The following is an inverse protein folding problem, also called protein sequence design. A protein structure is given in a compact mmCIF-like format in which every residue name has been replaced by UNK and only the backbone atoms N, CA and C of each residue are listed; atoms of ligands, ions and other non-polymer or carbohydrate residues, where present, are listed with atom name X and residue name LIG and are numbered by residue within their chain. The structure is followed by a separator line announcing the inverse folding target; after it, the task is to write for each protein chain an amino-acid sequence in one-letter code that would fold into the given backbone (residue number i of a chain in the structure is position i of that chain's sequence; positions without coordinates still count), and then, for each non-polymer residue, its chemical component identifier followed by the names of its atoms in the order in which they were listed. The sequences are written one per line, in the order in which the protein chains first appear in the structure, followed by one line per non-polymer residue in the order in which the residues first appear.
data_IF_202295923654
#
_entry.id   IF_202295923654
#
_cell.length_a   1.000
_cell.length_b   1.000
_cell.length_c   1.000
_cell.angle_alpha   90.00
_cell.angle_beta   90.00
_cell.angle_gamma   90.00
#
_symmetry.space_group_name_H-M   'P 1'
#
loop_
_entity.id
_entity.type
_entity.pdbx_description
1 polymer ?
#
# COMPACT_ATOMS: atom_id res chain seq x y z
N UNK A 1 31.99 37.38 -9.58
CA UNK A 1 31.01 35.86 -9.06
C UNK A 1 30.41 36.22 -8.54
N UNK A 2 28.90 35.86 -9.35
CA UNK A 2 27.98 36.93 -8.89
C UNK A 2 27.06 35.90 -8.19
N UNK A 3 26.27 35.87 -6.74
CA UNK A 3 25.58 34.56 -6.40
C UNK A 3 24.32 34.82 -6.44
N UNK A 4 24.13 34.19 -7.57
CA UNK A 4 22.41 34.56 -7.87
C UNK A 4 21.25 34.29 -6.87
N UNK A 5 20.83 35.64 -6.32
CA UNK A 5 19.77 35.06 -5.42
C UNK A 5 18.54 34.16 -4.96
N UNK A 6 17.90 33.59 -6.47
CA UNK A 6 16.77 32.55 -6.59
C UNK A 6 17.31 31.53 -6.31
N UNK A 7 18.62 30.97 -5.61
CA UNK A 7 18.36 29.60 -4.52
C UNK A 7 18.47 30.03 -2.86
N UNK A 8 18.13 31.27 -2.27
CA UNK A 8 17.68 31.99 -0.64
C UNK A 8 16.21 31.88 -1.19
N UNK A 9 15.51 32.08 -2.15
CA UNK A 9 13.85 31.89 -2.45
C UNK A 9 13.66 30.58 -2.62
N UNK A 10 13.67 30.01 -3.36
CA UNK A 10 13.18 28.62 -3.52
C UNK A 10 13.67 27.87 -1.97
N UNK A 11 14.65 27.70 -1.11
CA UNK A 11 14.92 27.09 0.01
C UNK A 11 14.08 27.52 1.06
N UNK A 12 13.73 28.96 0.98
CA UNK A 12 12.68 29.13 1.95
C UNK A 12 11.56 29.11 2.03
N UNK A 13 10.89 28.81 0.50
CA UNK A 13 9.52 28.51 0.01
C UNK A 13 9.19 27.47 0.53
N UNK A 14 10.52 26.30 0.49
CA UNK A 14 10.75 24.98 0.78
C UNK A 14 10.22 24.90 2.33
N UNK A 15 11.15 25.38 2.90
CA UNK A 15 10.98 25.68 4.26
C UNK A 15 9.85 25.92 5.35
N UNK A 16 8.70 26.94 4.57
CA UNK A 16 7.73 27.54 4.93
C UNK A 16 6.81 26.44 4.42
N UNK A 17 6.99 25.88 3.24
CA UNK A 17 5.75 25.09 2.96
C UNK A 17 5.86 23.55 4.09
N UNK A 18 6.93 23.17 4.80
CA UNK A 18 7.51 22.19 5.42
C UNK A 18 6.66 22.68 6.88
N UNK A 19 6.84 23.95 7.44
CA UNK A 19 6.31 24.61 8.50
C UNK A 19 4.19 24.61 8.35
N UNK A 20 3.95 25.53 7.12
CA UNK A 20 2.31 25.17 7.11
C UNK A 20 1.96 24.06 7.03
N UNK A 21 2.43 22.79 6.29
CA UNK A 21 2.16 21.40 6.61
C UNK A 21 1.87 20.79 7.67
N UNK A 22 2.89 21.05 8.89
CA UNK A 22 3.05 20.60 9.75
C UNK A 22 1.93 21.51 11.09
N UNK A 23 1.72 22.66 10.56
CA UNK A 23 0.56 23.26 11.12
C UNK A 23 -0.86 22.93 10.82
N UNK A 24 -1.19 22.45 9.71
CA UNK A 24 -2.23 21.71 9.62
C UNK A 24 -2.62 20.42 9.46
N UNK A 25 -1.78 19.93 9.35
CA UNK A 25 -2.08 17.64 9.96
C UNK A 25 -2.05 17.80 11.13
N UNK A 26 -1.81 18.57 12.10
CA UNK A 26 -1.92 18.36 13.50
C UNK A 26 -3.57 18.68 13.84
N UNK A 27 -4.41 18.82 13.17
CA UNK A 27 -5.48 19.35 13.20
C UNK A 27 -6.49 18.07 12.75
N UNK A 28 -6.06 18.29 11.90
CA UNK A 28 -6.67 17.71 10.58
C UNK A 28 -6.93 15.58 10.18
N UNK A 29 -5.68 15.47 10.60
CA UNK A 29 -5.11 13.88 10.93
C UNK A 29 -6.29 13.02 11.14
N UNK A 30 -6.84 13.51 12.57
CA UNK A 30 -7.63 12.67 13.57
C UNK A 30 -9.39 12.67 12.66
N UNK A 31 -9.46 14.07 12.21
CA UNK A 31 -10.82 14.21 11.31
C UNK A 31 -10.64 13.90 9.96
N UNK A 32 -9.65 13.73 9.34
CA UNK A 32 -9.22 12.53 8.04
C UNK A 32 -9.67 11.01 8.46
N UNK A 33 -9.31 10.11 9.45
CA UNK A 33 -9.59 8.86 10.00
C UNK A 33 -10.80 8.88 10.02
N UNK A 34 -11.96 9.76 10.81
CA UNK A 34 -13.16 9.61 11.21
C UNK A 34 -13.62 10.14 10.07
N UNK A 35 -13.68 10.74 9.24
CA UNK A 35 -14.34 11.19 7.57
C UNK A 35 -13.88 10.11 6.43
N UNK A 36 -12.54 9.25 6.90
CA UNK A 36 -12.43 7.32 5.98
C UNK A 36 -13.75 6.74 6.13
N UNK A 37 -13.88 6.45 8.03
CA UNK A 37 -14.84 6.05 8.13
C UNK A 37 -15.94 5.68 8.02
N UNK A 38 -16.41 7.11 8.25
CA UNK A 38 -17.53 7.59 7.86
C UNK A 38 -17.85 7.67 6.30
N UNK A 39 -16.98 7.39 5.47
CA UNK A 39 -16.89 8.01 3.73
C UNK A 39 -17.22 6.10 3.53
N UNK A 40 -16.90 4.92 3.88
CA UNK A 40 -16.73 3.55 3.98
C UNK A 40 -18.89 3.37 4.10
N UNK A 41 -18.79 3.86 5.50
CA UNK A 41 -20.46 3.51 5.57
C UNK A 41 -21.30 4.15 4.96
N UNK A 42 -20.53 5.17 3.89
CA UNK A 42 -21.57 5.30 2.51
C UNK A 42 -21.22 4.57 1.41
N UNK A 43 -22.65 3.48 1.81
CA UNK A 43 -22.41 2.45 0.81
C UNK A 43 -22.67 2.50 -0.87
N UNK A 44 -22.44 3.73 -1.02
CA UNK A 44 -23.38 4.16 -2.19
C UNK A 44 -21.91 4.17 -3.24
N UNK A 45 -20.57 4.08 -3.24
CA UNK A 45 -19.53 4.49 -4.06
C UNK A 45 -19.21 3.12 -4.72
N UNK A 46 -19.60 2.14 -4.37
CA UNK A 46 -19.22 0.83 -5.22
C UNK A 46 -17.47 0.32 -4.47
N UNK A 47 -16.85 0.65 -4.28
CA UNK A 47 -16.14 0.61 -3.54
C UNK A 47 -15.66 -0.72 -2.93
N UNK A 48 -15.05 -1.94 -3.42
CA UNK A 48 -14.68 -2.94 -2.37
C UNK A 48 -14.61 -3.11 -0.66
N UNK A 49 -15.51 -3.21 -0.33
CA UNK A 49 -14.69 -3.62 1.13
C UNK A 49 -14.75 -4.76 1.82
N UNK A 50 -14.66 -5.76 1.02
CA UNK A 50 -14.14 -7.12 1.33
C UNK A 50 -13.08 -7.23 2.05
N UNK A 51 -13.35 -8.26 2.71
CA UNK A 51 -11.96 -8.74 3.82
C UNK A 51 -10.38 -8.76 3.29
N UNK A 52 -9.77 -8.37 3.48
CA UNK A 52 -8.53 -8.91 2.82
C UNK A 52 -8.17 -10.14 3.28
N UNK A 53 -8.40 -11.29 2.28
CA UNK A 53 -7.72 -12.80 2.91
C UNK A 53 -6.08 -12.51 2.57
N UNK A 54 -5.60 -13.39 3.17
CA UNK A 54 -3.92 -13.54 3.09
C UNK A 54 -4.17 -14.84 2.39
N UNK A 55 -3.90 -15.17 1.24
CA UNK A 55 -3.73 -16.66 0.42
C UNK A 55 -2.77 -16.80 0.91
N UNK A 56 -2.91 -18.05 1.38
CA UNK A 56 -1.76 -19.05 2.22
C UNK A 56 -0.69 -19.57 0.75
N UNK A 57 -1.97 -20.15 -0.42
CA UNK A 57 -0.84 -21.00 -1.42
C UNK A 57 -1.01 -20.20 -2.56
N UNK A 58 -0.02 -19.47 -2.96
CA UNK A 58 0.52 -19.14 -4.40
C UNK A 58 1.76 -19.55 -4.91
N UNK A 59 1.76 -20.62 -5.49
CA UNK A 59 3.33 -21.59 -6.13
C UNK A 59 4.25 -19.94 -6.82
N UNK A 60 4.16 -18.81 -6.44
CA UNK A 60 4.57 -18.06 -6.81
C UNK A 60 5.87 -17.08 -6.09
N UNK A 61 5.39 -17.54 -4.61
CA UNK A 61 6.61 -16.43 -3.62
C UNK A 61 7.11 -17.26 -2.63
N UNK A 62 7.70 -17.95 -2.40
CA UNK A 62 8.53 -18.63 -1.24
C UNK A 62 8.18 -17.65 -0.12
N UNK A 63 7.42 -18.47 0.79
CA UNK A 63 6.64 -17.31 1.87
C UNK A 63 7.74 -18.36 3.11
N UNK A 64 8.32 -17.63 3.54
CA UNK A 64 9.16 -18.06 5.11
C UNK A 64 8.46 -18.34 5.72
N UNK A 65 8.92 -19.65 6.90
CA UNK A 65 7.90 -19.87 7.97
C UNK A 65 8.48 -18.45 8.85
N UNK A 66 7.30 -18.32 9.92
CA UNK A 66 6.74 -16.71 10.47
C UNK A 66 6.68 -16.77 11.61
N UNK A 67 6.71 -18.58 12.44
CA UNK A 67 6.12 -18.91 13.58
C UNK A 67 7.22 -18.82 14.83
N UNK A 68 6.91 -17.81 16.30
CA UNK A 68 7.43 -17.31 16.96
C UNK A 68 8.56 -16.31 16.78
N UNK A 69 8.39 -15.78 15.68
CA UNK A 69 9.36 -14.26 15.47
C UNK A 69 8.52 -13.26 15.80
N UNK A 70 7.56 -13.17 16.16
CA UNK A 70 6.60 -12.12 16.67
C UNK A 70 6.82 -11.37 17.88
N UNK A 71 7.32 -12.91 18.64
CA UNK A 71 7.59 -12.23 20.25
C UNK A 71 9.31 -11.28 20.33
N UNK A 72 10.06 -11.94 19.54
CA UNK A 72 11.29 -11.47 19.19
C UNK A 72 11.02 -10.22 18.75
N UNK A 73 10.16 -9.87 17.80
CA UNK A 73 10.04 -8.55 17.24
C UNK A 73 9.27 -7.66 18.39
N UNK A 74 9.29 -7.95 19.54
CA UNK A 74 8.45 -7.03 20.42
C UNK A 74 9.53 -6.18 21.24
N UNK A 75 8.82 -4.34 20.96
CA UNK A 75 10.15 -3.67 21.17
C UNK A 75 8.93 -3.52 22.74
N UNK A 76 10.21 -3.84 23.88
CA UNK A 76 9.71 -3.66 25.13
C UNK A 76 9.94 -1.94 25.60
N UNK A 77 10.48 -1.25 25.15
CA UNK A 77 10.71 -0.27 25.27
C UNK A 77 11.73 0.64 24.49
N UNK A 78 11.64 1.76 23.83
CA UNK A 78 12.65 2.57 22.88
C UNK A 78 13.19 3.51 23.77
N UNK A 79 14.98 3.65 23.88
CA UNK A 79 15.01 4.50 24.41
C UNK A 79 14.31 5.88 24.24
N UNK A 80 14.58 6.79 25.66
CA UNK A 80 13.86 7.99 25.57
C UNK A 80 12.22 7.95 25.72
N UNK A 81 12.21 6.76 26.03
CA UNK A 81 10.59 6.94 25.75
C UNK A 81 9.98 6.92 26.94
N UNK A 82 8.71 7.85 27.00
CA UNK A 82 7.67 7.28 28.58
C UNK A 82 6.96 6.70 28.36
N UNK A 83 6.65 6.03 29.49
CA UNK A 83 5.80 4.94 29.85
C UNK A 83 4.46 5.04 29.12
N UNK A 84 3.92 3.79 27.72
CA UNK A 84 2.52 3.63 27.59
C UNK A 84 2.04 2.60 27.99
N UNK A 85 1.17 2.32 27.27
CA UNK A 85 -0.20 1.38 27.29
C UNK A 85 -0.79 0.58 26.33
N UNK A 86 0.25 0.58 25.38
CA UNK A 86 0.13 -0.30 23.82
C UNK A 86 1.24 -0.97 23.41
N UNK A 87 1.26 -2.10 22.90
CA UNK A 87 2.33 -3.23 22.70
C UNK A 87 2.77 -2.41 20.78
N UNK A 88 4.12 -2.56 20.87
CA UNK A 88 4.65 -1.58 19.68
C UNK A 88 5.52 -2.95 19.29
N UNK A 89 5.76 -3.71 17.70
CA UNK A 89 7.07 -4.01 16.80
C UNK A 89 7.57 -3.33 16.26
N UNK A 90 8.87 -4.23 16.31
CA UNK A 90 10.05 -3.71 14.98
C UNK A 90 10.98 -5.00 14.33
N UNK A 91 10.93 -5.13 13.34
CA UNK A 91 11.49 -6.18 12.86
C UNK A 91 11.57 -6.55 11.29
N UNK A 92 12.05 -7.56 10.71
CA UNK A 92 12.11 -7.57 9.34
C UNK A 92 11.12 -8.79 9.33
N UNK A 93 10.65 -8.41 7.61
CA UNK A 93 9.80 -9.42 7.06
C UNK A 93 10.24 -10.05 5.98
N UNK A 94 10.64 -11.02 5.46
CA UNK A 94 11.66 -11.06 4.09
C UNK A 94 10.86 -11.86 2.76
N UNK A 95 10.90 -10.62 1.93
CA UNK A 95 9.96 -10.90 0.47
C UNK A 95 10.69 -11.16 -0.70
N UNK A 96 11.50 -11.94 -1.02
CA UNK A 96 12.24 -11.77 -1.96
C UNK A 96 13.07 -10.19 -2.13
N UNK A 97 14.40 -9.96 -3.10
CA UNK A 97 14.94 -9.28 -3.11
C UNK A 97 14.65 -8.90 -3.97
N UNK A 98 14.06 -7.41 -3.54
CA UNK A 98 14.35 -5.99 -4.30
C UNK A 98 14.25 -4.61 -3.62
N UNK A 99 15.62 -3.67 -3.57
CA UNK A 99 15.05 -2.35 -3.38
C UNK A 99 15.07 -1.06 -4.45
N UNK A 100 14.82 -0.19 -3.82
CA UNK A 100 14.43 1.08 -4.52
C UNK A 100 13.90 2.53 -3.74
N UNK A 101 13.56 3.43 -4.38
CA UNK A 101 13.43 4.65 -4.16
C UNK A 101 12.33 5.08 -3.10
N UNK A 102 12.66 6.01 -2.29
CA UNK A 102 11.53 5.90 -0.98
C UNK A 102 12.33 7.08 0.43
N UNK A 103 11.21 8.17 0.29
CA UNK A 103 11.53 8.35 1.98
C UNK A 103 11.01 7.33 3.37
N UNK A 104 12.04 7.00 3.96
CA UNK A 104 11.47 6.08 5.48
C UNK A 104 10.01 6.49 6.07
N UNK A 105 8.72 5.55 6.12
CA UNK A 105 7.87 5.59 6.60
C UNK A 105 7.86 5.59 8.12
N UNK A 106 8.52 5.15 8.71
CA UNK A 106 9.48 5.82 10.14
C UNK A 106 10.04 6.80 10.36
N UNK A 107 10.86 7.35 9.00
CA UNK A 107 11.41 8.30 9.85
C UNK A 107 10.42 9.86 9.57
N UNK A 108 9.76 9.62 9.05
CA UNK A 108 8.65 10.69 8.73
C UNK A 108 6.97 10.16 9.47
N UNK A 109 6.52 9.38 8.66
CA UNK A 109 5.40 8.90 9.07
C UNK A 109 5.13 8.44 10.50
N UNK A 110 6.08 7.89 11.15
CA UNK A 110 6.12 7.29 12.63
C UNK A 110 6.70 8.88 13.46
N UNK A 111 8.16 9.31 12.69
CA UNK A 111 8.36 10.18 14.68
C UNK A 111 8.24 11.26 13.88
N UNK A 112 7.64 11.92 12.57
CA UNK A 112 7.42 13.43 12.23
C UNK A 112 5.95 13.80 12.19
N UNK A 113 4.91 12.63 11.89
CA UNK A 113 3.61 12.80 11.57
C UNK A 113 2.74 12.24 12.24
N UNK A 114 2.30 10.86 12.21
CA UNK A 114 1.24 10.58 12.48
C UNK A 114 0.91 9.47 13.41
N UNK A 115 2.96 9.06 13.72
CA UNK A 115 2.90 8.00 14.56
C UNK A 115 2.84 8.70 16.49
N UNK A 116 3.17 7.84 17.36
CA UNK A 116 2.73 7.63 18.93
C UNK A 116 3.76 9.03 18.77
N UNK A 117 4.82 9.34 18.60
CA UNK A 117 6.24 10.01 19.39
C UNK A 117 6.98 11.18 18.66
N UNK A 118 7.11 11.38 19.17
CA UNK A 118 8.36 12.96 18.21
C UNK A 118 9.98 12.94 19.09
N UNK A 119 10.73 13.00 18.30
CA UNK A 119 11.84 12.89 18.88
C UNK A 119 12.61 15.05 19.63
N UNK A 120 12.55 14.79 20.71
CA UNK A 120 13.11 16.03 21.47
C UNK A 120 14.14 16.72 20.45
N UNK A 121 14.52 18.36 20.58
CA UNK A 121 15.09 18.40 20.16
C UNK A 121 16.80 18.35 20.42
N UNK A 122 16.93 17.63 21.49
CA UNK A 122 18.20 16.69 21.89
C UNK A 122 18.70 15.56 21.26
N UNK A 123 17.29 14.85 20.12
CA UNK A 123 17.76 14.01 19.39
C UNK A 123 17.58 12.46 20.22
N UNK A 124 17.43 12.40 21.60
CA UNK A 124 17.75 11.59 22.80
C UNK A 124 16.13 11.15 23.41
N UNK A 125 15.28 11.95 23.62
CA UNK A 125 14.59 11.67 24.10
C UNK A 125 13.05 11.79 23.79
N UNK A 126 12.34 11.04 23.46
CA UNK A 126 10.85 10.79 22.91
C UNK A 126 9.83 11.53 23.63
N UNK A 127 8.95 12.46 23.47
CA UNK A 127 7.71 13.00 23.66
C UNK A 127 6.24 12.30 22.77
N UNK A 128 5.35 12.13 23.90
CA UNK A 128 3.97 11.63 23.13
C UNK A 128 3.32 12.61 21.89
N UNK A 129 2.76 11.85 21.08
CA UNK A 129 2.50 12.77 19.76
C UNK A 129 0.54 12.32 20.28
N UNK A 130 -0.04 13.67 20.74
CA UNK A 130 -1.35 13.84 21.40
C UNK A 130 -2.17 13.50 19.72
N UNK A 131 -1.99 13.63 18.96
CA UNK A 131 -2.96 13.62 17.20
C UNK A 131 -2.22 12.43 16.85
N UNK A 132 -1.83 11.36 17.18
CA UNK A 132 -1.61 9.86 16.79
C UNK A 132 -2.20 9.15 16.24
N UNK A 133 -2.28 8.88 15.26
CA UNK A 133 -3.61 7.40 14.90
C UNK A 133 -3.38 6.28 15.24
N UNK A 134 -2.13 5.80 15.78
CA UNK A 134 -2.48 4.53 17.32
C UNK A 134 -3.56 4.79 18.17
N UNK A 135 -4.11 5.99 18.17
CA UNK A 135 -4.81 6.19 19.17
C UNK A 135 -6.22 5.59 18.77
N UNK A 136 -6.71 5.37 17.84
CA UNK A 136 -8.10 5.07 16.98
C UNK A 136 -7.46 3.62 15.90
N UNK A 137 -6.73 3.45 15.33
CA UNK A 137 -6.27 2.44 14.66
C UNK A 137 -4.81 1.36 14.86
N UNK A 138 -4.89 0.26 14.49
CA UNK A 138 -3.36 0.02 15.19
C UNK A 138 -2.80 0.27 13.18
N UNK A 139 -1.55 0.84 13.34
CA UNK A 139 -1.02 1.44 12.39
C UNK A 139 0.15 0.23 12.15
N UNK A 140 0.44 0.22 11.15
CA UNK A 140 2.13 -0.57 10.12
C UNK A 140 2.53 0.38 9.38
N UNK A 141 3.87 0.61 9.88
CA UNK A 141 4.92 1.62 9.45
C UNK A 141 6.07 0.55 8.77
N UNK A 142 5.78 0.71 7.22
CA UNK A 142 6.52 -0.57 6.10
C UNK A 142 7.61 0.72 5.67
N UNK A 143 8.72 0.37 5.48
CA UNK A 143 10.19 0.65 4.79
C UNK A 143 9.86 0.09 3.95
N UNK A 144 9.30 0.79 2.29
CA UNK A 144 9.62 0.09 1.41
C UNK A 144 9.66 1.14 0.29
N UNK A 145 10.44 0.86 -1.19
CA UNK A 145 11.39 -0.67 -1.03
C UNK A 145 12.18 -0.63 -0.43
N UNK A 146 13.42 -1.44 -0.33
CA UNK A 146 14.56 -1.95 0.60
C UNK A 146 15.51 -0.91 -0.17
N UNK A 147 16.14 0.10 1.12
CA UNK A 147 17.44 0.89 0.77
C UNK A 147 16.76 2.44 0.62
N UNK A 148 15.89 2.63 1.39
CA UNK A 148 14.62 1.96 2.22
C UNK A 148 14.71 1.98 3.91
N UNK A 149 15.63 3.32 4.28
CA UNK A 149 15.74 3.03 5.59
C UNK A 149 16.81 1.90 5.94
N UNK A 150 15.95 1.40 7.44
CA UNK A 150 16.66 -0.06 7.62
C UNK A 150 16.47 -1.01 6.85
N UNK A 151 15.08 -1.37 5.87
CA UNK A 151 15.15 -2.05 4.62
C UNK A 151 16.41 -2.39 3.82
N UNK A 152 16.55 -3.90 3.40
CA UNK A 152 17.87 -3.27 2.53
C UNK A 152 17.77 -5.17 1.84
N UNK A 153 18.61 -5.47 1.05
CA UNK A 153 18.81 -6.46 -0.10
C UNK A 153 20.12 -7.03 0.47
N UNK A 154 20.34 -8.02 0.30
CA UNK A 154 21.87 -9.04 0.09
C UNK A 154 22.34 -8.89 -1.60
N UNK A 155 21.68 -8.66 -2.44
CA UNK A 155 21.81 -8.50 -3.76
C UNK A 155 21.83 -6.98 -4.58
N UNK A 156 23.38 -6.60 -4.78
CA UNK A 156 23.88 -5.11 -5.30
C UNK A 156 22.80 -4.43 -6.33
N UNK A 157 22.16 -5.57 -7.23
CA UNK A 157 21.88 -4.79 -8.04
C UNK A 157 20.32 -4.55 -7.96
N UNK A 158 20.01 -4.95 -6.94
CA UNK A 158 18.49 -5.14 -6.88
C UNK A 158 18.36 -3.28 -6.28
N UNK A 159 19.28 -2.65 -5.96
CA UNK A 159 18.97 -1.12 -5.87
C UNK A 159 18.50 -0.05 -7.08
N UNK A 160 19.53 -0.58 -7.99
CA UNK A 160 19.47 -0.37 -9.74
C UNK A 160 18.59 -1.10 -10.41
N UNK A 161 17.80 -1.53 -9.79
CA UNK A 161 16.32 -2.50 -10.61
C UNK A 161 15.48 -2.40 -10.26
N UNK A 162 14.73 -1.44 -9.51
CA UNK A 162 13.70 -0.30 -8.69
C UNK A 162 12.64 -0.46 -9.76
N UNK A 163 11.37 -0.26 -9.03
CA UNK A 163 10.03 0.53 -9.69
C UNK A 163 8.87 -0.17 -9.20
N UNK A 164 7.52 0.83 -9.22
CA UNK A 164 6.83 0.71 -8.96
C UNK A 164 5.61 -1.07 -8.94
N UNK A 165 5.75 -1.45 -10.06
CA UNK A 165 5.35 -2.76 -10.40
C UNK A 165 6.11 -3.76 -9.45
N UNK A 166 7.07 -3.71 -8.87
CA UNK A 166 8.37 -4.42 -8.02
C UNK A 166 7.88 -3.84 -7.13
N UNK A 167 7.81 -2.85 -6.12
CA UNK A 167 7.44 -2.38 -5.01
C UNK A 167 6.16 -2.99 -4.60
N UNK A 168 5.09 -2.89 -5.30
CA UNK A 168 3.59 -3.31 -5.20
C UNK A 168 3.75 -5.19 -4.98
N UNK A 169 4.57 -5.78 -5.69
CA UNK A 169 5.01 -7.38 -5.66
C UNK A 169 5.39 -7.23 -3.93
N UNK A 170 6.39 -6.76 -4.12
CA UNK A 170 6.93 -6.81 -2.71
C UNK A 170 6.21 -6.35 -1.46
N UNK A 171 5.64 -5.41 -1.56
CA UNK A 171 4.53 -5.12 -0.69
C UNK A 171 3.48 -5.99 -0.38
N UNK A 172 3.01 -6.94 -1.19
CA UNK A 172 2.10 -7.61 -1.51
C UNK A 172 2.89 -9.07 -0.33
N UNK A 173 3.47 -9.17 -0.82
CA UNK A 173 4.25 -10.36 -0.21
C UNK A 173 4.74 -10.09 1.14
N UNK A 174 5.40 -9.15 1.33
CA UNK A 174 5.40 -8.33 2.79
C UNK A 174 3.70 -8.43 3.89
N UNK A 175 2.91 -7.53 2.91
CA UNK A 175 1.60 -8.34 4.04
C UNK A 175 1.11 -10.14 4.17
N UNK A 176 1.56 -10.93 3.26
CA UNK A 176 1.16 -11.96 3.33
C UNK A 176 2.22 -12.85 4.65
N UNK A 177 3.34 -12.34 4.52
CA UNK A 177 4.13 -12.94 5.75
C UNK A 177 3.93 -11.94 6.77
N UNK A 178 3.64 -10.43 6.84
CA UNK A 178 3.09 -9.74 7.69
C UNK A 178 2.04 -10.69 8.71
N UNK A 179 0.77 -11.27 7.78
CA UNK A 179 -0.22 -11.57 8.31
C UNK A 179 -0.57 -13.20 8.43
N UNK A 180 0.69 -13.82 8.07
CA UNK A 180 1.66 -15.12 8.89
C UNK A 180 1.98 -15.09 10.41
N UNK A 181 2.64 -13.96 10.81
CA UNK A 181 3.78 -13.61 11.63
C UNK A 181 2.20 -13.28 13.17
N UNK A 182 1.32 -12.17 12.41
CA UNK A 182 0.02 -11.29 12.87
C UNK A 182 -0.93 -12.34 13.00
N UNK A 183 -1.62 -13.45 12.78
CA UNK A 183 -2.28 -13.99 12.65
C UNK A 183 -3.81 -13.05 13.32
N UNK A 184 -4.01 -12.51 14.53
CA UNK A 184 -4.65 -12.26 14.42
C UNK A 184 -5.41 -10.89 14.20
N UNK A 185 -4.67 -10.21 13.35
CA UNK A 185 -5.09 -9.28 12.15
C UNK A 185 -5.72 -9.61 10.82
N UNK A 186 -5.86 -10.94 10.44
CA UNK A 186 -6.49 -11.22 9.10
C UNK A 186 -7.77 -11.14 8.75
N UNK A 187 -8.83 -11.12 10.04
CA UNK A 187 -10.14 -10.39 9.74
C UNK A 187 -10.43 -9.20 10.10
N UNK A 188 -9.45 -8.27 10.56
CA UNK A 188 -10.00 -6.87 10.57
C UNK A 188 -10.08 -5.94 9.16
N UNK A 189 -10.43 -5.32 9.07
CA UNK A 189 -10.81 -4.09 8.57
C UNK A 189 -9.34 -3.48 8.00
N UNK A 190 -8.93 -3.27 6.48
CA UNK A 190 -7.07 -2.99 6.39
C UNK A 190 -7.82 -2.01 5.40
N UNK A 191 -6.37 -0.97 5.78
CA UNK A 191 -6.55 0.14 4.86
C UNK A 191 -5.57 0.57 4.26
N UNK A 192 -5.15 1.13 3.52
CA UNK A 192 -3.64 1.43 3.01
C UNK A 192 -3.67 2.83 2.66
N UNK A 193 -2.65 3.60 3.01
CA UNK A 193 -2.53 5.06 2.98
C UNK A 193 -1.47 5.37 2.94
N UNK A 194 -0.86 7.01 2.27
CA UNK A 194 0.43 7.41 2.23
C UNK A 194 0.44 8.38 1.86
N UNK A 195 1.25 9.46 1.51
CA UNK A 195 1.67 10.44 1.00
C UNK A 195 2.69 10.50 -0.39
N UNK A 196 2.53 11.79 -0.89
CA UNK A 196 3.49 11.99 -2.36
C UNK A 196 3.67 11.03 -3.04
N UNK A 197 4.62 10.22 -3.12
CA UNK A 197 5.02 9.19 -4.18
C UNK A 197 4.36 8.12 -3.71
N UNK A 198 3.63 7.75 -2.80
CA UNK A 198 2.46 7.02 -2.26
C UNK A 198 1.37 6.78 -3.01
N UNK A 199 1.24 8.37 -3.34
CA UNK A 199 0.08 8.28 -4.70
C UNK A 199 0.44 7.60 -5.78
N UNK A 200 1.75 6.87 -5.88
CA UNK A 200 1.57 5.28 -6.71
C UNK A 200 1.97 4.02 -6.55
N UNK A 201 2.41 4.22 -5.17
CA UNK A 201 2.11 2.76 -4.03
C UNK A 201 0.87 2.38 -3.93
N UNK A 202 0.27 3.12 -3.36
CA UNK A 202 -1.13 3.00 -2.80
C UNK A 202 -2.05 2.16 -3.62
N UNK A 203 -2.38 3.21 -4.74
CA UNK A 203 -3.33 2.00 -5.71
C UNK A 203 -2.95 1.12 -6.55
N UNK A 204 -1.59 1.26 -6.36
CA UNK A 204 -0.87 -0.33 -7.44
C UNK A 204 -1.04 -1.48 -6.49
N UNK A 205 -0.51 -1.19 -4.73
CA UNK A 205 -0.69 -2.01 -4.09
C UNK A 205 -2.35 -2.99 -3.81
N UNK A 206 -3.04 -1.61 -3.91
CA UNK A 206 -4.03 -2.13 -3.52
C UNK A 206 -4.88 -3.11 -4.95
N UNK A 207 -4.60 -2.43 -5.99
CA UNK A 207 -4.83 -3.32 -7.14
C UNK A 207 -4.09 -4.64 -7.35
N UNK A 208 -2.93 -5.12 -6.84
CA UNK A 208 -1.91 -6.12 -6.77
C UNK A 208 -3.14 -7.15 -5.77
N UNK A 209 -3.69 -6.23 -4.43
CA UNK A 209 -4.22 -7.38 -3.56
C UNK A 209 -5.46 -8.00 -4.22
N UNK A 210 -6.50 -6.72 -4.77
CA UNK A 210 -7.37 -7.09 -5.60
C UNK A 210 -7.05 -8.41 -6.98
N UNK A 211 -6.17 -8.59 -7.60
CA UNK A 211 -5.66 -9.18 -8.75
C UNK A 211 -5.75 -10.64 -7.82
N UNK A 212 -4.81 -10.55 -6.76
CA UNK A 212 -4.22 -12.05 -6.15
C UNK A 212 -5.68 -12.87 -5.73
N UNK A 213 -6.38 -11.67 -5.18
CA UNK A 213 -7.44 -12.47 -4.85
C UNK A 213 -8.51 -12.97 -5.78
N UNK A 214 -8.41 -11.97 -6.88
CA UNK A 214 -9.72 -12.83 -8.28
C UNK A 214 -8.80 -13.77 -8.67
N UNK A 215 -8.02 -13.83 -8.90
CA UNK A 215 -6.94 -15.14 -9.29
C UNK A 215 -7.34 -16.47 -8.24
N UNK A 216 -6.80 -16.11 -7.56
CA UNK A 216 -7.19 -17.22 -6.47
C UNK A 216 -8.18 -17.65 -6.16
N UNK A 217 -9.63 -17.06 -6.61
CA UNK A 217 -11.53 -17.30 -6.58
C UNK A 217 -11.34 -18.19 -7.73
N UNK A 218 -10.97 -17.53 -9.03
CA UNK A 218 -11.23 -18.53 -10.31
C UNK A 218 -10.10 -19.69 -9.95
N UNK A 219 -9.02 -19.77 -9.31
CA UNK A 219 -8.37 -21.05 -9.38
C UNK A 219 -9.03 -22.07 -8.45
N UNK A 220 -9.44 -21.38 -7.41
CA UNK A 220 -10.57 -22.42 -6.64
C UNK A 220 -11.73 -22.97 -6.95
N UNK A 221 -12.59 -22.15 -7.90
CA UNK A 221 -13.86 -22.38 -7.84
C UNK A 221 -13.92 -23.24 -9.53
N UNK A 222 -12.99 -22.97 -10.57
CA UNK A 222 -13.22 -22.53 -12.10
C UNK A 222 -12.78 -24.11 -12.43
N UNK A 223 -13.12 -24.73 -13.36
CA UNK A 223 -12.52 -25.80 -13.82
C UNK A 223 -11.85 -25.84 -15.28
N UNK A 224 -10.98 -25.90 -15.37
CA UNK A 224 -10.48 -25.73 -16.74
C UNK A 224 -10.07 -26.96 -17.62
N UNK A 225 -10.33 -27.81 -16.97
CA UNK A 225 -9.84 -29.07 -18.15
C UNK A 225 -10.82 -29.16 -19.00
N UNK A 226 -10.20 -30.12 -20.15
CA UNK A 226 -11.09 -30.40 -21.25
C UNK A 226 -12.61 -30.97 -21.37
N UNK A 227 -12.51 -31.93 -20.04
CA UNK A 227 -14.05 -32.58 -19.88
C UNK A 227 -14.70 -31.63 -18.64
N UNK A 228 -14.30 -30.08 -18.54
CA UNK A 228 -15.04 -29.27 -17.58
C UNK A 228 -16.57 -29.25 -18.12
N UNK A 229 -17.36 -29.58 -17.01
CA UNK A 229 -18.93 -28.88 -16.55
C UNK A 229 -19.20 -27.94 -16.82
N UNK A 230 -20.90 -27.53 -17.33
CA UNK A 230 -21.45 -26.25 -16.82
C UNK A 230 -20.12 -25.51 -15.90
N UNK A 231 -20.19 -24.02 -15.87
CA UNK A 231 -19.50 -23.66 -14.80
C UNK A 231 -20.55 -23.28 -13.09
N UNK A 232 -19.69 -23.71 -11.93
CA UNK A 232 -19.75 -23.76 -11.30
C UNK A 232 -20.36 -21.54 -10.71
N UNK A 233 -21.61 -22.19 -9.77
CA UNK A 233 -22.07 -20.34 -9.49
C UNK A 233 -20.94 -19.60 -8.85
N UNK A 234 -20.23 -20.83 -8.04
CA UNK A 234 -18.88 -19.43 -7.17
C UNK A 234 -18.06 -19.27 -8.56
N UNK A 235 -17.53 -20.20 -9.56
CA UNK A 235 -16.59 -19.82 -10.67
C UNK A 235 -17.52 -18.62 -11.58
N UNK A 236 -18.37 -18.56 -12.02
CA UNK A 236 -19.18 -17.44 -12.56
C UNK A 236 -18.75 -15.78 -11.38
N UNK A 237 -19.30 -16.07 -10.22
CA UNK A 237 -19.36 -14.98 -9.49
C UNK A 237 -18.16 -14.52 -9.79
N UNK A 238 -16.85 -14.80 -9.42
CA UNK A 238 -15.52 -14.87 -9.35
C UNK A 238 -14.97 -14.65 -11.03
N UNK A 239 -15.78 -15.04 -12.00
CA UNK A 239 -15.20 -14.29 -13.50
C UNK A 239 -15.92 -13.31 -13.41
N UNK A 240 -16.98 -12.74 -13.17
CA UNK A 240 -17.90 -11.65 -13.11
C UNK A 240 -16.98 -10.66 -12.29
N UNK A 241 -16.16 -10.74 -11.37
CA UNK A 241 -15.92 -9.87 -10.32
C UNK A 241 -13.93 -9.64 -11.03
N UNK A 242 -13.58 -10.51 -12.20
CA UNK A 242 -12.22 -10.58 -12.74
C UNK A 242 -12.94 -9.19 -13.98
N UNK A 243 -13.95 -9.63 -14.42
CA UNK A 243 -14.29 -9.18 -15.94
C UNK A 243 -15.06 -7.59 -15.51
N UNK A 244 -15.78 -7.23 -14.43
CA UNK A 244 -15.24 -5.59 -13.36
C UNK A 244 -14.15 -4.90 -13.38
N UNK A 245 -13.21 -5.69 -12.97
CA UNK A 245 -11.79 -5.09 -12.92
C UNK A 245 -11.20 -4.99 -14.22
N UNK A 246 -11.39 -5.68 -14.89
CA UNK A 246 -10.65 -5.47 -16.12
C UNK A 246 -11.43 -4.92 -17.33
N UNK A 247 -12.77 -4.58 -16.65
CA UNK A 247 -13.64 -4.04 -17.68
C UNK A 247 -13.41 -2.86 -18.36
N UNK A 248 -11.98 -2.14 -18.11
CA UNK A 248 -11.90 -1.01 -19.10
C UNK A 248 -10.45 -1.25 -19.78
N UNK A 249 -10.21 -2.52 -20.13
CA UNK A 249 -8.82 -3.56 -20.59
C UNK A 249 -10.27 -3.74 -22.06
N UNK A 250 -9.45 -3.72 -23.34
CA UNK A 250 -10.09 -4.49 -24.60
C UNK A 250 -9.14 -6.17 -24.75
N UNK A 251 -10.17 -7.32 -23.87
CA UNK A 251 -9.58 -8.13 -23.57
C UNK A 251 -9.15 -9.35 -25.13
N UNK A 252 -9.59 -8.33 -26.36
CA UNK A 252 -9.29 -9.25 -27.61
C UNK A 252 -8.23 -8.12 -27.73
N UNK A 253 -7.32 -6.57 -27.45
CA UNK A 253 -6.42 -6.45 -27.84
C UNK A 253 -6.09 -5.36 -26.94
N UNK A 254 -5.15 -5.82 -25.76
CA UNK A 254 -5.17 -4.70 -24.59
C UNK A 254 -4.28 -3.58 -24.44
N UNK A 255 -3.88 -3.55 -25.57
CA UNK A 255 -2.91 -1.98 -26.50
C UNK A 255 -4.00 -1.11 -26.98
N UNK A 256 -5.15 -1.55 -27.49
CA UNK A 256 -6.27 -0.58 -27.68
C UNK A 256 -6.89 -0.15 -26.73
N UNK A 257 -7.58 1.19 -26.80
CA UNK A 257 -8.38 1.86 -25.88
C UNK A 257 -9.95 0.65 -26.44
N UNK A 258 -10.97 1.12 -25.09
CA UNK A 258 -12.38 0.64 -25.14
C UNK A 258 -12.96 1.94 -26.06
N UNK A 259 -14.11 1.45 -27.42
CA UNK A 259 -14.78 2.15 -27.52
C UNK A 259 -16.08 2.84 -27.44
N UNK A 260 -15.96 3.50 -26.39
CA UNK A 260 -17.41 3.82 -25.54
C UNK A 260 -18.27 4.83 -26.49
N UNK A 261 -18.15 4.52 -27.68
CA UNK A 261 -19.26 5.30 -29.13
C UNK A 261 -20.88 4.29 -29.08
N UNK A 262 -22.17 4.56 -28.64
CA UNK A 262 -23.13 3.95 -28.51
C UNK A 262 -23.38 4.24 -30.48
N UNK A 263 -22.45 4.97 -31.60
CA UNK A 263 -22.95 5.64 -32.47
C UNK A 263 -21.35 4.65 -33.31
N UNK A 264 -21.57 3.61 -32.96
CA UNK A 264 -20.83 2.45 -34.03
C UNK A 264 -21.70 2.00 -35.19
N UNK A 265 -21.45 2.70 -36.14
CA UNK A 265 -22.04 2.03 -37.75
C UNK A 265 -20.24 0.73 -37.81
N UNK A 266 -21.17 -0.74 -38.12
CA UNK A 266 -20.35 -1.88 -38.21
C UNK A 266 -18.73 -1.70 -39.53
N UNK A 267 -19.01 -0.88 -40.31
CA UNK A 267 -18.07 -0.27 -40.82
C UNK A 267 -17.15 1.01 -40.52
N UNK A 268 -16.00 1.43 -40.44
CA UNK A 268 -15.72 2.59 -40.27
C UNK A 268 -16.28 3.80 -41.53
N UNK A 269 -16.29 5.08 -41.12
CA UNK A 269 -17.13 5.89 -41.93
C UNK A 269 -16.15 5.98 -43.35
N UNK A 270 -16.26 6.57 -44.78
CA UNK A 270 -15.22 6.41 -45.03
C UNK A 270 -14.90 7.89 -45.23
N UNK A 271 -13.45 8.36 -45.35
CA UNK A 271 -12.75 9.64 -44.75
C UNK A 271 -13.29 10.89 -45.91
N UNK A 272 -14.27 11.29 -45.97
CA UNK A 272 -13.66 12.70 -46.52
C UNK A 272 -13.01 13.64 -46.12
N UNK A 273 -12.03 13.34 -47.41
CA UNK A 273 -11.14 14.30 -47.69
C UNK A 273 -11.46 15.38 -48.41
N UNK A 274 -12.01 16.84 -47.67
CA UNK A 274 -11.91 17.81 -48.33
C UNK A 274 -10.56 19.30 -48.58
#
# INVERSE_FOLDING_TARGET
MESKPFCWILLSLLILSFFVSQTHEKKQGSQTLVYLHNSTLKKSFGFDTSFFEAIDNFNETSVNPQERLKEKDRIERLPGQTQVNFSQYGGYVTVDKSAGPGCSSLAYGAMQELGPFRVHSDGKTLYKNKFSWNYVANVLFLESPAGVGFSYSNTTKDYSTSGDRRTARDNYVFLLNWLKRFPEYKNRDFYVAGESYAGHYVPQLAHTILFHRDVYQIKKYCNFSSNASTPSRECIAASEAVSKDISYINLYNIYAPLCSSPNLTAQPKKTSVS
#
